data_IF_887184652212
#
_entry.id   IF_887184652212
#
_cell.length_a   1.000
_cell.length_b   1.000
_cell.length_c   1.000
_cell.angle_alpha   90.00
_cell.angle_beta   90.00
_cell.angle_gamma   90.00
#
_symmetry.space_group_name_H-M   'P 1'
#
loop_
_entity.id
_entity.type
_entity.pdbx_description
1 polymer ?
#
# COMPACT_ATOMS: atom_id res chain seq x y z
N UNK A 1 6.95 12.20 2.30
CA UNK A 1 7.50 10.83 2.41
C UNK A 1 6.48 10.12 3.17
N UNK A 2 5.74 9.02 2.39
CA UNK A 2 4.89 8.39 2.96
C UNK A 2 5.55 7.04 3.78
N UNK A 3 5.42 6.68 4.39
CA UNK A 3 5.53 4.84 4.96
C UNK A 3 5.24 3.96 4.27
N UNK A 4 5.67 3.18 3.54
CA UNK A 4 5.09 1.80 2.94
C UNK A 4 5.07 1.14 3.59
N UNK A 5 3.93 0.23 4.40
CA UNK A 5 4.24 -0.98 5.33
C UNK A 5 3.26 -2.12 4.74
N UNK A 6 4.82 -3.12 4.62
CA UNK A 6 4.60 -4.11 3.70
C UNK A 6 4.42 -5.82 5.22
N UNK A 7 3.28 -6.42 4.89
CA UNK A 7 3.71 -7.68 5.82
C UNK A 7 4.58 -8.74 5.29
N UNK A 8 4.66 -9.30 6.74
CA UNK A 8 5.90 -10.32 6.37
C UNK A 8 5.25 -11.44 4.81
N UNK A 9 3.50 -11.76 5.02
CA UNK A 9 3.10 -12.64 3.68
C UNK A 9 3.58 -11.54 1.94
N UNK A 10 3.55 -10.49 2.02
CA UNK A 10 3.85 -9.70 0.73
C UNK A 10 5.05 -9.69 0.69
N UNK A 11 6.11 -9.73 1.83
CA UNK A 11 7.31 -10.60 1.17
C UNK A 11 8.09 -11.46 0.61
N UNK A 12 7.15 -12.42 1.20
CA UNK A 12 7.17 -13.84 0.92
C UNK A 12 6.42 -14.30 -0.55
N UNK A 13 5.70 -13.70 -0.64
CA UNK A 13 4.83 -13.41 -2.29
C UNK A 13 6.28 -12.61 -3.37
N UNK A 14 6.42 -11.60 -3.06
CA UNK A 14 7.14 -11.03 -4.25
C UNK A 14 8.30 -11.51 -4.34
N UNK A 15 9.25 -12.39 -2.94
CA UNK A 15 10.59 -13.07 -3.25
C UNK A 15 10.45 -14.23 -4.26
N UNK A 16 8.91 -14.99 -4.74
CA UNK A 16 8.34 -15.70 -5.09
C UNK A 16 7.63 -15.53 -7.11
N UNK A 17 8.05 -14.10 -6.96
CA UNK A 17 7.49 -13.83 -8.42
C UNK A 17 8.95 -13.52 -9.44
N UNK A 18 8.91 -13.53 -10.28
CA UNK A 18 9.79 -13.37 -11.47
C UNK A 18 10.25 -11.79 -11.40
N UNK A 19 11.83 -11.99 -11.51
CA UNK A 19 12.76 -10.89 -11.59
C UNK A 19 12.00 -9.63 -12.10
N UNK A 20 11.38 -9.34 -13.38
CA UNK A 20 10.53 -8.24 -13.85
C UNK A 20 8.89 -7.93 -13.11
N UNK A 21 8.43 -9.26 -12.48
CA UNK A 21 7.29 -8.42 -11.64
C UNK A 21 8.14 -8.14 -10.53
N UNK A 22 9.38 -8.43 -9.79
CA UNK A 22 10.04 -7.40 -8.80
C UNK A 22 9.51 -6.21 -8.69
N UNK A 23 10.92 -6.22 -10.08
CA UNK A 23 11.04 -4.98 -10.02
C UNK A 23 9.62 -3.64 -10.56
N UNK A 24 8.75 -4.21 -11.30
CA UNK A 24 7.23 -3.53 -11.48
C UNK A 24 6.95 -2.96 -10.22
N UNK A 25 6.70 -3.84 -9.30
CA UNK A 25 6.32 -4.03 -8.02
C UNK A 25 6.75 -3.18 -7.38
N UNK A 26 8.92 -3.15 -6.82
CA UNK A 26 9.07 -2.18 -6.07
C UNK A 26 9.27 -0.90 -6.80
N UNK A 27 9.11 -0.71 -8.11
CA UNK A 27 8.60 0.86 -8.56
C UNK A 27 7.53 1.43 -8.29
N UNK A 28 6.21 0.53 -8.24
CA UNK A 28 5.29 1.11 -7.75
C UNK A 28 5.12 1.45 -6.42
N UNK A 29 6.05 0.89 -5.23
CA UNK A 29 6.18 0.79 -3.98
C UNK A 29 6.65 1.82 -3.78
N UNK A 30 8.01 2.59 -4.90
CA UNK A 30 8.72 3.69 -4.82
C UNK A 30 7.81 4.87 -6.00
N UNK A 31 6.94 4.96 -5.98
CA UNK A 31 5.82 5.82 -6.45
C UNK A 31 5.03 6.13 -5.33
N UNK A 32 4.70 5.01 -4.99
CA UNK A 32 3.11 4.87 -3.72
C UNK A 32 4.12 6.52 -2.65
N UNK A 33 5.72 5.75 -2.03
CA UNK A 33 6.42 6.53 -1.26
C UNK A 33 6.64 7.98 -1.53
N UNK A 34 6.90 8.40 -2.98
CA UNK A 34 7.17 9.63 -3.22
C UNK A 34 5.47 10.21 -3.57
N UNK A 35 4.77 10.11 -3.93
CA UNK A 35 3.71 11.06 -4.49
C UNK A 35 2.26 10.39 -3.37
N UNK A 36 2.39 9.56 -2.66
CA UNK A 36 1.07 9.41 -1.71
C UNK A 36 0.55 8.97 -2.39
N UNK A 37 -1.16 8.78 -1.74
CA UNK A 37 -2.44 8.62 -2.05
C UNK A 37 -2.96 9.91 -2.92
N UNK A 38 -1.67 10.70 -3.73
CA UNK A 38 -2.29 11.78 -4.24
C UNK A 38 -3.03 11.69 -5.47
N UNK A 39 -3.19 10.10 -5.89
CA UNK A 39 -3.78 9.90 -7.16
C UNK A 39 -5.03 9.17 -6.46
N UNK A 40 -6.14 9.91 -6.37
CA UNK A 40 -7.08 9.76 -6.53
C UNK A 40 -7.38 9.22 -4.60
N UNK A 41 -7.90 10.48 -4.33
CA UNK A 41 -9.60 9.82 -3.23
C UNK A 41 -10.73 9.55 -4.91
N UNK A 42 -11.11 8.71 -4.35
CA UNK A 42 -12.48 8.15 -3.33
C UNK A 42 -12.21 6.80 -2.83
N UNK A 43 -11.22 6.02 -2.20
CA UNK A 43 -10.87 4.77 -1.65
C UNK A 43 -10.62 4.76 -0.39
N UNK A 44 -10.36 6.06 0.43
CA UNK A 44 -10.44 5.86 1.85
C UNK A 44 -11.64 5.88 2.71
N UNK A 45 -11.67 5.00 2.57
CA UNK A 45 -13.30 4.84 3.74
C UNK A 45 -12.63 4.63 5.04
N UNK A 46 -13.03 6.00 6.11
CA UNK A 46 -12.56 5.81 7.38
C UNK A 46 -13.91 4.66 8.17
N UNK A 47 -13.68 3.69 7.74
CA UNK A 47 -14.96 2.42 8.60
C UNK A 47 -14.43 2.51 9.97
N UNK A 48 -14.06 3.26 10.76
CA UNK A 48 -14.14 3.22 12.58
C UNK A 48 -14.60 4.38 13.11
N UNK A 49 -15.97 4.99 13.04
CA UNK A 49 -16.51 5.88 13.80
C UNK A 49 -16.87 4.73 14.74
N UNK A 50 -17.04 4.06 16.28
CA UNK A 50 -18.25 3.71 16.30
C UNK A 50 -18.87 4.65 17.47
N UNK A 51 -19.79 5.65 16.74
CA UNK A 51 -20.80 6.25 17.61
C UNK A 51 -22.05 6.06 18.03
N UNK A 52 -21.62 5.56 19.43
CA UNK A 52 -22.89 4.83 20.30
C UNK A 52 -22.74 6.19 21.34
N UNK A 53 -23.42 6.82 21.17
CA UNK A 53 -24.07 7.46 22.13
C UNK A 53 -24.99 6.82 23.45
N UNK A 54 -24.20 7.27 24.93
CA UNK A 54 -24.56 6.81 26.01
C UNK A 54 -26.22 7.04 26.19
#
# INVERSE_FOLDING_TARGET
MWTVITTDLFNEWLAQQDQSTQEKVLSALVVLQQQGPSLGRPLVEPSMTPNLPI
#
